data_IF_743781971260
#
_entry.id   IF_743781971260
#
_cell.length_a   1.000
_cell.length_b   1.000
_cell.length_c   1.000
_cell.angle_alpha   90.00
_cell.angle_beta   90.00
_cell.angle_gamma   90.00
#
_symmetry.space_group_name_H-M   'P 1'
#
loop_
_entity.id
_entity.type
_entity.pdbx_description
1 polymer ?
#
# COMPACT_ATOMS: atom_id res chain seq x y z
N UNK A 1 -0.83 -58.89 14.33
CA UNK A 1 -0.14 -57.70 14.69
C UNK A 1 -0.21 -56.63 13.67
N UNK A 2 -0.58 -55.42 14.17
CA UNK A 2 -1.14 -54.39 13.96
C UNK A 2 -0.50 -53.25 12.35
N UNK A 3 -0.85 -53.24 11.52
CA UNK A 3 -0.66 -52.16 10.88
C UNK A 3 -1.56 -50.87 10.36
N UNK A 4 -0.57 -50.47 11.40
CA UNK A 4 -0.62 -48.87 11.85
C UNK A 4 0.63 -47.67 11.66
N UNK A 5 0.66 -47.40 10.23
CA UNK A 5 2.20 -46.97 9.80
C UNK A 5 1.54 -45.42 8.36
N UNK A 6 0.38 -45.73 7.89
CA UNK A 6 -0.27 -44.99 6.59
C UNK A 6 -0.78 -43.47 7.67
N UNK A 7 -1.44 -43.50 8.77
CA UNK A 7 -1.56 -42.35 9.06
C UNK A 7 -1.16 -41.32 9.81
N UNK A 8 0.09 -41.67 10.52
CA UNK A 8 0.81 -40.20 10.71
C UNK A 8 1.83 -39.60 10.11
N UNK A 9 2.08 -40.39 8.58
CA UNK A 9 2.43 -39.57 7.26
C UNK A 9 2.08 -38.50 6.83
N UNK A 10 0.28 -38.99 6.76
CA UNK A 10 -0.32 -37.97 6.05
C UNK A 10 -0.62 -36.09 7.20
N UNK A 11 -0.68 -36.68 7.99
CA UNK A 11 -0.44 -35.77 9.10
C UNK A 11 0.58 -34.94 9.33
N UNK A 12 1.60 -35.45 9.07
CA UNK A 12 3.45 -34.53 9.29
C UNK A 12 3.39 -33.89 7.96
N UNK A 13 2.48 -34.26 6.44
CA UNK A 13 2.41 -33.52 5.25
C UNK A 13 1.92 -32.77 5.19
N UNK A 14 0.64 -32.77 6.28
CA UNK A 14 -0.23 -31.34 5.88
C UNK A 14 0.40 -30.35 7.20
N UNK A 15 1.01 -30.73 8.18
CA UNK A 15 1.52 -29.75 8.82
C UNK A 15 2.80 -28.69 8.53
N UNK A 16 3.59 -29.64 7.38
CA UNK A 16 5.17 -29.47 6.80
C UNK A 16 4.43 -28.44 5.48
N UNK A 17 3.02 -28.56 4.74
CA UNK A 17 2.48 -27.54 3.61
C UNK A 17 1.95 -26.79 4.47
N UNK A 18 1.18 -26.70 5.71
CA UNK A 18 0.30 -25.84 6.18
C UNK A 18 1.72 -24.61 6.76
N UNK A 19 2.67 -25.46 6.99
CA UNK A 19 3.71 -23.95 7.53
C UNK A 19 4.53 -23.20 6.28
N UNK A 20 4.79 -24.49 5.35
CA UNK A 20 5.55 -23.43 4.37
C UNK A 20 4.55 -22.07 3.38
N UNK A 21 3.16 -22.99 3.43
CA UNK A 21 2.59 -21.45 3.57
C UNK A 21 2.52 -20.76 3.93
N UNK A 22 2.13 -20.84 5.38
CA UNK A 22 2.55 -20.01 6.42
C UNK A 22 3.62 -19.13 6.14
N UNK A 23 4.39 -19.31 6.34
CA UNK A 23 6.16 -18.78 5.95
C UNK A 23 5.91 -17.63 4.80
N UNK A 24 5.59 -18.80 3.41
CA UNK A 24 5.53 -17.81 1.82
C UNK A 24 4.56 -16.67 2.50
N UNK A 25 3.74 -17.06 3.07
CA UNK A 25 2.17 -15.57 3.31
C UNK A 25 2.82 -14.58 3.89
N UNK A 26 3.57 -14.84 5.00
CA UNK A 26 4.55 -13.83 5.80
C UNK A 26 6.06 -13.30 4.65
N UNK A 27 6.64 -13.96 4.29
CA UNK A 27 7.22 -13.37 3.20
C UNK A 27 7.14 -12.58 2.32
N UNK A 28 5.64 -12.99 1.57
CA UNK A 28 5.38 -12.25 0.63
C UNK A 28 4.11 -11.17 1.25
N UNK A 29 4.14 -10.85 2.36
CA UNK A 29 3.11 -9.75 3.57
C UNK A 29 3.92 -8.58 3.52
N UNK A 30 3.00 -7.78 2.50
CA UNK A 30 3.26 -6.07 2.29
C UNK A 30 2.68 -5.26 3.02
N UNK A 31 2.95 -5.00 4.54
CA UNK A 31 1.84 -3.90 5.22
C UNK A 31 1.70 -2.82 4.88
N UNK A 32 2.13 -2.78 4.00
CA UNK A 32 1.21 -1.08 3.07
C UNK A 32 0.20 -1.94 2.41
N UNK A 33 -0.02 -3.12 1.64
CA UNK A 33 -1.77 -3.44 1.89
C UNK A 33 -2.93 -3.57 2.84
N UNK A 34 -2.15 -2.88 4.19
CA UNK A 34 -3.00 -2.63 5.40
C UNK A 34 -2.78 -1.04 5.64
N UNK A 35 -2.52 0.21 4.64
CA UNK A 35 -2.63 1.16 4.92
C UNK A 35 -3.98 2.04 4.93
N UNK A 36 -4.61 2.37 5.85
CA UNK A 36 -5.84 2.82 5.62
C UNK A 36 -5.61 4.44 5.35
N UNK A 37 -6.23 5.12 4.34
CA UNK A 37 -6.23 5.97 3.82
C UNK A 37 -6.98 7.51 4.99
N UNK A 38 -7.74 7.28 6.18
CA UNK A 38 -8.06 7.59 7.10
C UNK A 38 -7.14 8.87 7.80
N UNK A 39 -6.19 8.31 7.74
CA UNK A 39 -4.96 9.16 8.79
C UNK A 39 -4.86 10.11 8.14
N UNK A 40 -4.68 10.51 6.95
CA UNK A 40 -4.95 11.69 6.20
C UNK A 40 -5.90 12.27 5.82
N UNK A 41 -6.84 11.85 5.49
CA UNK A 41 -8.20 12.65 5.29
C UNK A 41 -8.78 13.26 6.84
N UNK A 42 -8.35 12.42 7.63
CA UNK A 42 -8.75 13.04 9.23
C UNK A 42 -7.60 13.57 10.25
N UNK A 43 -6.44 13.84 9.36
CA UNK A 43 -5.44 14.13 10.27
C UNK A 43 -5.32 15.87 10.65
N UNK A 44 -5.04 15.56 12.22
CA UNK A 44 -4.66 16.38 12.96
C UNK A 44 -3.51 16.94 13.00
N UNK A 45 -2.02 16.05 12.19
CA UNK A 45 -0.76 16.34 12.88
C UNK A 45 -0.44 17.54 11.84
N UNK A 46 0.69 18.56 12.15
CA UNK A 46 0.36 19.42 11.83
C UNK A 46 1.29 19.24 10.70
N UNK A 47 2.42 18.37 10.67
CA UNK A 47 2.83 18.21 8.67
C UNK A 47 2.13 17.20 8.01
N UNK A 48 1.47 16.96 8.22
CA UNK A 48 0.22 15.90 7.31
C UNK A 48 -1.02 17.34 6.51
N UNK A 49 -0.89 18.22 7.59
CA UNK A 49 -2.12 19.35 7.13
C UNK A 49 -0.88 20.28 5.95
N UNK A 50 -0.25 20.61 6.24
CA UNK A 50 1.05 21.01 5.65
C UNK A 50 0.96 19.94 4.30
N UNK A 51 1.44 18.89 4.21
CA UNK A 51 1.43 18.13 3.03
C UNK A 51 0.42 18.32 2.29
N UNK A 52 -0.50 17.92 2.69
CA UNK A 52 -1.49 18.05 2.19
C UNK A 52 -2.91 19.13 3.32
N UNK A 53 -2.75 20.17 2.70
CA UNK A 53 -3.90 21.36 2.89
C UNK A 53 -5.13 20.81 2.12
N UNK A 54 -6.26 20.98 2.85
CA UNK A 54 -7.82 20.58 2.20
C UNK A 54 -8.02 19.26 2.23
N UNK A 55 -7.10 18.03 2.99
CA UNK A 55 -7.14 16.79 2.88
C UNK A 55 -8.77 16.43 2.91
N UNK A 56 -9.39 15.42 1.97
CA UNK A 56 -10.97 15.45 2.29
C UNK A 56 -11.18 13.92 0.94
N UNK A 57 -11.89 12.87 1.96
CA UNK A 57 -12.05 12.02 1.25
C UNK A 57 -12.90 12.15 -0.27
N UNK A 58 -12.28 11.50 -1.26
CA UNK A 58 -12.54 11.56 -2.34
C UNK A 58 -13.16 10.40 -3.00
N UNK A 59 -13.18 9.00 -2.35
CA UNK A 59 -13.32 7.61 -3.17
C UNK A 59 -14.69 7.96 -3.69
N UNK A 60 -15.67 8.14 -3.86
CA UNK A 60 -17.03 8.23 -4.73
C UNK A 60 -16.80 8.60 -5.95
N UNK A 61 -15.83 10.23 -5.84
CA UNK A 61 -15.92 11.03 -6.82
C UNK A 61 -14.39 10.36 -7.79
N UNK A 62 -13.62 9.75 -7.39
CA UNK A 62 -12.53 9.50 -8.39
C UNK A 62 -12.57 7.38 -8.69
N UNK A 63 -12.69 6.97 -7.69
CA UNK A 63 -12.57 5.61 -7.68
C UNK A 63 -13.77 5.11 -8.74
N UNK A 64 -13.25 4.32 -9.56
CA UNK A 64 -14.68 4.03 -10.88
C UNK A 64 -14.13 3.16 -11.34
N UNK A 65 -15.04 2.14 -12.22
CA UNK A 65 -14.51 1.35 -12.74
C UNK A 65 -13.03 0.91 -13.68
N UNK A 66 -13.03 2.27 -14.14
CA UNK A 66 -11.97 2.80 -14.87
C UNK A 66 -10.59 2.59 -14.39
N UNK A 67 -11.40 3.27 -13.36
CA UNK A 67 -9.24 3.09 -11.86
C UNK A 67 -10.28 2.56 -10.37
N UNK A 68 -10.27 1.51 -10.23
CA UNK A 68 -11.05 0.62 -9.59
C UNK A 68 -10.17 0.69 -8.22
N UNK A 69 -9.90 1.77 -7.64
CA UNK A 69 -9.31 1.99 -6.29
C UNK A 69 -10.49 1.86 -5.08
N UNK A 70 -10.13 1.16 -4.06
CA UNK A 70 -10.91 1.14 -3.05
C UNK A 70 -10.91 2.22 -1.44
N UNK A 71 -9.78 3.39 -1.83
CA UNK A 71 -9.93 4.58 -1.50
C UNK A 71 -9.67 5.70 -2.10
N UNK A 72 -9.71 6.73 -2.07
CA UNK A 72 -9.25 7.74 -2.09
C UNK A 72 -9.41 8.89 -1.26
N UNK A 73 -7.81 9.99 -1.34
CA UNK A 73 -7.89 11.30 -0.67
C UNK A 73 -7.76 11.92 -1.41
N UNK A 74 -8.29 13.21 -1.52
CA UNK A 74 -7.46 14.27 -2.35
C UNK A 74 -7.18 15.96 -1.51
N UNK A 75 -6.37 16.61 -2.05
CA UNK A 75 -5.83 17.82 -1.05
C UNK A 75 -5.50 18.64 -2.45
N UNK A 76 -5.23 19.85 -1.87
CA UNK A 76 -4.80 21.32 -3.11
C UNK A 76 -3.49 20.80 -3.29
N UNK A 77 -2.55 19.64 -3.02
CA UNK A 77 -1.31 19.58 -3.02
C UNK A 77 -1.04 17.65 -3.78
N UNK A 78 -1.97 17.17 -3.52
CA UNK A 78 -1.73 15.77 -4.27
C UNK A 78 -2.92 14.89 -4.09
N UNK A 79 -3.28 13.43 -4.91
CA UNK A 79 -4.03 12.94 -4.51
C UNK A 79 -3.84 11.47 -4.61
N UNK A 80 -4.44 10.74 -3.19
CA UNK A 80 -3.95 9.42 -2.61
C UNK A 80 -4.83 8.43 -3.48
N UNK A 81 -4.38 7.16 -3.86
CA UNK A 81 -5.11 6.52 -4.21
C UNK A 81 -5.08 5.06 -3.44
N UNK A 82 -5.65 3.76 -3.07
CA UNK A 82 -5.32 3.08 -2.51
C UNK A 82 -5.69 1.67 -3.06
N UNK A 83 -5.26 1.04 -3.80
CA UNK A 83 -6.15 -0.46 -4.49
C UNK A 83 -6.40 -1.44 -3.59
N UNK A 84 -6.95 -2.54 -4.05
CA UNK A 84 -6.87 -3.83 -3.25
C UNK A 84 -6.14 -4.78 -4.24
N UNK A 85 -6.16 -4.52 -5.17
CA UNK A 85 -4.83 -5.16 -6.30
C UNK A 85 -3.79 -4.47 -6.64
N UNK A 86 -2.68 -5.04 -6.28
CA UNK A 86 -1.48 -4.33 -7.16
C UNK A 86 -1.43 -4.11 -8.60
N UNK A 87 -1.61 -5.00 -8.87
CA UNK A 87 -1.71 -5.14 -10.86
C UNK A 87 -2.78 -3.55 -10.87
N UNK A 88 -3.85 -3.17 -10.10
CA UNK A 88 -4.50 -2.47 -10.24
C UNK A 88 -3.71 -1.08 -10.31
N UNK A 89 -2.92 -0.64 -9.26
CA UNK A 89 -2.19 0.17 -8.49
C UNK A 89 -1.33 0.52 -9.65
N UNK A 90 -0.17 -0.50 -10.40
CA UNK A 90 0.58 -0.44 -10.91
C UNK A 90 0.41 0.27 -12.71
N UNK A 91 -0.82 -0.21 -12.94
CA UNK A 91 -1.67 0.07 -13.93
C UNK A 91 -1.90 1.69 -14.00
N UNK A 92 -2.70 2.37 -12.83
CA UNK A 92 -3.04 3.61 -12.38
C UNK A 92 -1.44 4.04 -12.30
N UNK A 93 -0.59 3.84 -11.48
CA UNK A 93 0.85 4.73 -11.96
C UNK A 93 1.35 4.85 -13.23
N UNK A 94 1.45 3.85 -14.10
CA UNK A 94 1.49 3.74 -15.33
C UNK A 94 0.80 5.07 -16.31
N UNK A 95 -0.72 4.84 -15.82
CA UNK A 95 -1.52 5.84 -16.77
C UNK A 95 -1.27 7.57 -16.23
N UNK A 96 -0.60 7.61 -15.45
CA UNK A 96 -0.23 9.10 -14.27
C UNK A 96 1.25 9.57 -15.45
N UNK A 97 1.58 8.78 -15.65
CA UNK A 97 2.69 9.63 -16.77
C UNK A 97 3.85 10.36 -16.24
N UNK A 98 4.48 9.98 -14.96
CA UNK A 98 5.55 10.44 -14.37
C UNK A 98 4.98 11.57 -13.00
N UNK A 99 3.96 11.64 -12.98
CA UNK A 99 2.95 12.71 -12.22
C UNK A 99 2.97 11.77 -10.75
N UNK A 100 3.09 10.46 -10.63
CA UNK A 100 2.80 9.59 -9.78
C UNK A 100 4.37 8.92 -9.32
N UNK A 101 3.89 8.81 -7.85
CA UNK A 101 4.45 8.04 -6.86
C UNK A 101 3.49 6.68 -6.90
N UNK A 102 4.21 5.23 -6.71
CA UNK A 102 3.72 4.06 -6.69
C UNK A 102 4.60 3.75 -4.81
N UNK A 103 4.06 3.36 -3.79
CA UNK A 103 4.19 2.61 -3.11
C UNK A 103 3.50 1.06 -2.95
N UNK A 104 3.82 0.00 -2.95
CA UNK A 104 3.26 -1.48 -2.87
C UNK A 104 1.67 -0.64 -3.10
N UNK A 105 0.59 -0.96 -2.86
CA UNK A 105 -0.99 -0.99 -3.14
C UNK A 105 -1.24 0.69 -3.06
N UNK A 106 -1.04 1.88 -3.05
CA UNK A 106 -0.88 2.96 -2.52
C UNK A 106 -0.39 3.95 -3.65
N UNK A 107 -0.97 4.61 -4.61
CA UNK A 107 -0.73 5.91 -5.74
C UNK A 107 -0.87 6.86 -5.32
N UNK A 108 0.40 7.75 -5.81
CA UNK A 108 0.17 9.02 -5.08
C UNK A 108 0.21 9.96 -6.23
N UNK A 109 -0.58 11.20 -6.86
CA UNK A 109 -0.75 11.85 -8.19
C UNK A 109 -0.58 12.87 -7.44
N UNK A 110 1.01 13.59 -7.68
CA UNK A 110 0.81 15.03 -7.01
C UNK A 110 0.37 16.42 -8.24
N UNK A 111 -0.22 17.25 -7.85
CA UNK A 111 -0.88 18.22 -8.57
C UNK A 111 0.59 18.82 -9.03
N UNK A 112 0.54 19.41 -10.25
CA UNK A 112 2.01 20.20 -10.84
C UNK A 112 2.30 21.94 -9.98
N UNK A 113 3.50 21.99 -9.37
CA UNK A 113 3.84 22.89 -8.75
C UNK A 113 3.45 23.28 -7.61
N UNK A 114 2.71 22.41 -6.93
CA UNK A 114 1.83 22.34 -5.59
C UNK A 114 2.75 21.79 -4.34
N UNK A 115 3.15 21.28 -4.86
CA UNK A 115 4.65 20.61 -3.83
C UNK A 115 6.09 20.47 -4.63
N UNK A 116 7.46 20.80 -3.93
CA UNK A 116 8.52 21.14 -4.57
C UNK A 116 8.91 19.88 -4.66
N UNK A 117 10.56 19.30 -5.35
CA UNK A 117 10.94 18.67 -5.34
C UNK A 117 11.45 17.38 -3.91
N UNK A 118 11.75 18.47 -3.31
CA UNK A 118 12.06 18.16 -1.46
C UNK A 118 11.58 17.85 -0.71
N UNK A 119 10.25 18.17 -0.75
CA UNK A 119 8.41 18.04 -0.24
C UNK A 119 8.07 17.18 -0.77
N UNK A 120 8.30 16.76 -2.19
CA UNK A 120 7.92 15.53 -2.69
C UNK A 120 8.18 14.27 -2.23
N UNK A 121 9.91 14.35 -2.12
CA UNK A 121 11.02 13.11 -1.54
C UNK A 121 10.07 12.77 -0.22
N UNK A 122 9.90 14.26 0.71
CA UNK A 122 9.62 13.95 2.07
C UNK A 122 8.64 13.07 1.95
N UNK A 123 7.35 13.50 1.34
CA UNK A 123 5.87 12.58 1.38
C UNK A 123 6.22 11.59 1.14
N UNK A 124 6.74 10.80 -0.06
CA UNK A 124 6.88 9.77 -0.29
C UNK A 124 8.11 8.59 0.95
N UNK A 125 8.93 9.09 0.81
CA UNK A 125 9.70 8.40 2.25
C UNK A 125 9.08 8.42 3.73
N UNK A 126 8.03 8.98 4.31
CA UNK A 126 7.21 9.03 4.61
C UNK A 126 6.18 7.64 4.40
N UNK A 127 5.34 7.77 3.43
CA UNK A 127 5.01 6.67 2.94
C UNK A 127 5.40 5.25 3.06
N UNK A 128 6.72 5.30 2.20
CA UNK A 128 7.43 3.97 1.58
C UNK A 128 7.56 3.25 3.76
N UNK A 129 7.98 4.21 4.40
CA UNK A 129 8.17 3.67 5.83
C UNK A 129 6.69 3.53 6.51
N UNK A 130 5.99 3.76 6.10
CA UNK A 130 4.61 2.80 6.74
C UNK A 130 4.13 1.57 6.95
N UNK A 131 4.60 1.24 7.75
CA UNK A 131 4.17 -0.49 8.14
C UNK A 131 5.25 -0.87 7.79
N UNK A 132 6.12 -0.70 7.33
CA UNK A 132 7.63 -1.52 7.33
C UNK A 132 9.19 -0.51 7.80
N UNK A 133 9.19 -2.44 8.32
CA UNK A 133 10.93 -1.55 9.07
C UNK A 133 11.86 -1.65 7.90
N UNK A 134 11.61 -1.80 6.72
CA UNK A 134 12.78 -1.75 5.33
C UNK A 134 11.78 -1.07 4.00
N UNK A 135 11.93 -0.49 3.53
CA UNK A 135 11.24 0.10 2.44
C UNK A 135 11.43 -1.02 1.12
N UNK A 136 10.88 -0.93 0.10
CA UNK A 136 10.72 -1.47 -1.09
C UNK A 136 12.51 -1.69 -2.05
N UNK A 137 12.77 -0.64 -1.57
CA UNK A 137 14.23 -0.18 -2.46
C UNK A 137 15.99 -0.77 -1.64
N UNK A 138 15.03 -1.57 -0.24
CA UNK A 138 15.72 -1.99 0.47
C UNK A 138 16.45 -1.18 1.81
N UNK A 139 15.79 0.30 2.13
CA UNK A 139 16.19 1.24 2.98
C UNK A 139 15.73 1.31 4.26
N UNK A 140 16.56 0.83 5.02
CA UNK A 140 16.03 0.67 6.59
C UNK A 140 15.14 2.23 7.35
N UNK A 141 13.99 1.92 7.56
CA UNK A 141 12.99 2.49 8.20
C UNK A 141 13.20 2.03 10.01
#
# INVERSE_FOLDING_TARGET
>A
MTRSRPLLLLIGALVGAGIVLAANAVLSYDGRKQIDLAGWAESRDAWDREMMPGARWATDELCTDDLPCSQAVTSDTLTMYRFADHADAVAAARRFAGEAYKSGWIVVRFEPGALDREDRQAFVGVLDCINVGITEDGVEC
#
